data_IF_553604048177
#
_entry.id   IF_553604048177
#
_cell.length_a   1.000
_cell.length_b   1.000
_cell.length_c   1.000
_cell.angle_alpha   90.00
_cell.angle_beta   90.00
_cell.angle_gamma   90.00
#
_symmetry.space_group_name_H-M   'P 1'
#
loop_
_entity.id
_entity.type
_entity.pdbx_description
1 polymer ?
#
# COMPACT_ATOMS: atom_id res chain seq x y z
N UNK A 1 24.58 63.56 -39.54
CA UNK A 1 23.76 62.81 -39.32
C UNK A 1 24.50 61.77 -38.88
N UNK A 2 23.77 61.54 -37.56
CA UNK A 2 24.33 60.92 -36.74
C UNK A 2 25.00 59.07 -37.06
N UNK A 3 25.88 59.09 -36.23
CA UNK A 3 27.02 57.42 -35.78
C UNK A 3 25.31 56.46 -34.91
N UNK A 4 25.72 54.98 -35.61
CA UNK A 4 24.94 54.44 -35.10
C UNK A 4 25.78 53.15 -33.99
N UNK A 5 25.97 53.63 -32.66
CA UNK A 5 26.78 53.03 -31.59
C UNK A 5 25.88 51.68 -31.38
N UNK A 6 26.48 50.68 -30.77
CA UNK A 6 27.08 49.61 -30.18
C UNK A 6 26.86 49.78 -28.57
N UNK A 7 26.01 49.31 -28.24
CA UNK A 7 25.03 49.19 -27.11
C UNK A 7 24.07 48.41 -26.48
N UNK A 8 24.16 47.19 -26.40
CA UNK A 8 23.29 46.35 -25.04
C UNK A 8 22.28 45.94 -24.86
N UNK A 9 21.23 45.25 -24.93
CA UNK A 9 20.40 45.21 -24.10
C UNK A 9 20.12 43.58 -24.16
N UNK A 10 20.75 43.20 -22.85
CA UNK A 10 20.28 42.32 -22.04
C UNK A 10 19.16 42.71 -21.21
N UNK A 11 17.95 41.66 -21.79
CA UNK A 11 16.90 41.21 -20.91
C UNK A 11 17.23 41.01 -19.26
N UNK A 12 18.20 41.82 -18.41
CA UNK A 12 18.07 40.54 -16.88
C UNK A 12 16.42 40.10 -16.72
N UNK A 13 16.51 39.21 -16.34
CA UNK A 13 15.74 38.72 -15.17
C UNK A 13 15.28 37.20 -15.34
N UNK A 14 15.83 36.64 -15.10
CA UNK A 14 15.57 35.14 -14.58
C UNK A 14 14.48 35.01 -13.85
N UNK A 15 13.30 34.27 -14.51
CA UNK A 15 12.50 33.93 -13.69
C UNK A 15 13.09 32.51 -12.76
N UNK A 16 13.76 32.87 -12.57
CA UNK A 16 13.98 31.86 -10.92
C UNK A 16 12.53 31.58 -10.52
N UNK A 17 12.25 30.66 -10.64
CA UNK A 17 11.12 29.95 -9.84
C UNK A 17 11.28 30.02 -8.86
N UNK A 18 10.93 30.94 -7.65
CA UNK A 18 11.11 30.87 -6.45
C UNK A 18 10.26 29.82 -5.56
N UNK A 19 10.04 28.60 -6.12
CA UNK A 19 10.00 26.99 -5.36
C UNK A 19 10.89 27.37 -3.96
N UNK A 20 11.01 28.31 -3.15
CA UNK A 20 12.02 28.40 -1.94
C UNK A 20 11.38 28.87 -1.01
N UNK A 21 10.10 29.18 -1.02
CA UNK A 21 9.12 29.30 0.30
C UNK A 21 9.60 28.43 1.32
N UNK A 22 10.46 28.20 2.40
CA UNK A 22 10.62 27.35 3.34
C UNK A 22 9.58 27.28 4.52
N UNK A 23 8.73 26.80 3.71
CA UNK A 23 7.18 25.97 4.35
C UNK A 23 8.24 25.02 4.62
N UNK A 24 8.39 24.64 6.18
CA UNK A 24 9.24 23.31 6.40
C UNK A 24 8.04 22.02 5.87
N UNK A 25 9.13 20.98 5.43
CA UNK A 25 8.53 20.38 4.79
C UNK A 25 6.65 19.87 5.18
N UNK A 26 5.98 19.90 4.44
CA UNK A 26 4.41 19.93 5.03
C UNK A 26 4.21 18.11 5.42
N UNK A 27 3.85 17.89 6.77
CA UNK A 27 3.68 16.63 7.04
C UNK A 27 2.78 15.69 5.97
N UNK A 28 2.75 14.58 6.05
CA UNK A 28 2.28 13.50 5.31
C UNK A 28 0.64 13.53 6.28
N UNK A 29 -0.65 13.49 5.53
CA UNK A 29 -1.71 13.60 6.02
C UNK A 29 -2.80 12.60 5.45
N UNK A 30 -3.18 11.94 6.07
CA UNK A 30 -4.64 11.01 5.62
C UNK A 30 -4.82 10.43 4.59
N UNK A 31 -5.64 12.17 3.59
CA UNK A 31 -5.53 11.99 2.25
C UNK A 31 -4.41 11.76 1.42
N UNK A 32 -3.02 12.33 1.92
CA UNK A 32 -1.96 12.09 1.06
C UNK A 32 -1.87 10.72 1.23
N UNK A 33 -2.13 9.83 2.10
CA UNK A 33 -1.58 8.21 2.51
C UNK A 33 -2.74 7.57 1.23
N UNK A 34 -4.08 8.35 1.30
CA UNK A 34 -4.97 7.35 0.71
C UNK A 34 -5.00 7.64 -1.06
N UNK A 35 -4.02 8.96 -1.42
CA UNK A 35 -4.15 9.51 -2.99
C UNK A 35 -2.95 8.81 -3.19
N UNK A 36 -2.00 8.49 -2.82
CA UNK A 36 -0.54 7.98 -3.14
C UNK A 36 -0.95 6.16 -3.26
N UNK A 37 -2.00 5.68 -1.89
CA UNK A 37 -2.47 4.15 -2.57
C UNK A 37 -3.50 3.88 -3.53
N UNK A 38 -4.50 4.90 -3.67
CA UNK A 38 -5.38 5.09 -5.04
C UNK A 38 -4.69 4.93 -5.98
N UNK A 39 -3.58 5.99 -6.59
CA UNK A 39 -2.62 6.25 -7.26
C UNK A 39 -1.93 4.54 -7.92
N UNK A 40 -1.40 4.39 -6.70
CA UNK A 40 -0.95 2.94 -7.04
C UNK A 40 -1.74 1.67 -7.55
N UNK A 41 -3.64 1.80 -6.87
CA UNK A 41 -4.50 1.15 -7.55
C UNK A 41 -4.32 1.44 -8.79
N UNK A 42 -4.97 2.57 -9.15
CA UNK A 42 -5.22 2.58 -10.60
C UNK A 42 -3.77 2.82 -11.53
N UNK A 43 -2.49 2.66 -11.30
CA UNK A 43 -1.51 2.20 -12.17
C UNK A 43 -1.44 0.86 -12.24
N UNK A 44 -1.60 0.09 -11.06
CA UNK A 44 -1.92 -1.32 -11.65
C UNK A 44 -3.21 -1.86 -12.36
N UNK A 45 -4.39 -0.86 -12.09
CA UNK A 45 -4.98 -1.61 -13.04
C UNK A 45 -4.75 -1.57 -14.34
N UNK A 46 -3.81 -0.61 -15.06
CA UNK A 46 -3.53 -0.34 -16.58
C UNK A 46 -2.47 -0.93 -16.72
N UNK A 47 -2.24 -1.82 -15.91
CA UNK A 47 -0.86 -2.80 -15.93
C UNK A 47 0.99 -1.68 -16.25
N UNK A 48 0.67 -0.93 -15.44
CA UNK A 48 1.93 -0.44 -15.19
C UNK A 48 3.00 -1.26 -14.66
N UNK A 49 4.40 -1.69 -15.22
CA UNK A 49 5.25 -2.21 -14.48
C UNK A 49 5.77 -1.42 -13.61
N UNK A 50 5.86 -0.53 -13.53
CA UNK A 50 6.64 0.16 -11.97
C UNK A 50 5.95 0.37 -11.11
N UNK A 51 4.52 -0.17 -11.17
CA UNK A 51 3.49 -0.40 -9.78
C UNK A 51 3.58 -1.89 -9.30
N UNK A 52 4.36 -2.36 -9.85
CA UNK A 52 4.53 -3.75 -9.18
C UNK A 52 5.74 -3.53 -8.12
N UNK A 53 6.60 -2.33 -8.84
CA UNK A 53 7.48 -2.07 -7.50
C UNK A 53 7.25 -0.59 -6.85
N UNK A 54 6.52 -0.61 -5.90
CA UNK A 54 5.74 0.80 -5.28
C UNK A 54 7.23 0.96 -4.48
N UNK A 55 8.36 0.15 -4.10
CA UNK A 55 9.03 1.09 -3.63
C UNK A 55 10.30 1.77 -4.11
N UNK A 56 10.40 1.33 -5.73
CA UNK A 56 11.21 2.32 -6.53
C UNK A 56 10.84 3.45 -6.82
N UNK A 57 11.27 4.53 -7.30
CA UNK A 57 10.90 5.69 -7.39
C UNK A 57 10.09 5.89 -8.44
N UNK A 58 9.84 5.74 -9.54
CA UNK A 58 9.42 5.78 -11.01
C UNK A 58 8.29 6.28 -11.06
N UNK A 59 7.87 5.05 -10.15
CA UNK A 59 6.04 5.30 -9.46
C UNK A 59 5.69 6.61 -9.13
N UNK A 60 6.44 7.38 -8.74
CA UNK A 60 6.46 7.88 -7.18
C UNK A 60 6.55 9.45 -8.05
N UNK A 61 7.41 9.59 -8.90
CA UNK A 61 7.84 10.35 -10.16
C UNK A 61 6.27 10.39 -11.17
N UNK A 62 5.49 9.28 -11.14
CA UNK A 62 4.84 9.68 -12.05
C UNK A 62 3.46 10.76 -10.93
N UNK A 63 3.52 9.87 -10.08
CA UNK A 63 2.70 10.74 -9.11
C UNK A 63 2.84 12.06 -8.78
N UNK A 64 3.96 12.29 -8.86
CA UNK A 64 5.08 13.90 -8.87
C UNK A 64 4.16 14.70 -9.87
N UNK A 65 4.08 13.89 -10.77
CA UNK A 65 3.67 14.78 -12.50
C UNK A 65 2.50 14.98 -12.79
N UNK A 66 1.50 14.16 -11.66
CA UNK A 66 0.21 14.41 -11.89
C UNK A 66 0.15 15.16 -11.17
N UNK A 67 0.78 16.43 -10.62
CA UNK A 67 0.09 17.49 -9.87
C UNK A 67 -0.99 16.78 -8.84
N UNK A 68 -1.15 15.63 -8.81
CA UNK A 68 -2.33 15.33 -7.90
C UNK A 68 -1.60 15.19 -5.88
N UNK A 69 -0.30 15.88 -5.76
CA UNK A 69 0.47 16.35 -4.85
C UNK A 69 1.65 17.25 -4.65
N UNK A 70 1.72 17.93 -3.53
CA UNK A 70 2.95 19.10 -3.45
C UNK A 70 4.08 18.10 -3.00
N UNK A 71 3.93 16.78 -2.90
CA UNK A 71 5.48 16.39 -2.49
C UNK A 71 6.12 15.64 -3.53
N UNK A 72 7.35 15.89 -3.61
CA UNK A 72 8.61 15.33 -4.34
C UNK A 72 8.58 13.72 -4.26
N UNK A 73 8.27 13.00 -5.48
CA UNK A 73 8.87 11.73 -5.17
C UNK A 73 9.79 11.22 -4.34
N UNK A 74 10.82 11.45 -4.10
CA UNK A 74 11.67 10.85 -3.30
C UNK A 74 11.57 10.93 -2.05
N UNK A 75 10.39 12.06 -1.08
CA UNK A 75 9.50 12.48 -0.78
C UNK A 75 8.63 11.34 -0.40
N UNK A 76 7.93 10.80 -1.35
CA UNK A 76 6.72 9.80 -1.94
C UNK A 76 7.30 8.84 -1.68
N UNK A 77 8.63 8.36 -1.94
CA UNK A 77 9.30 6.90 -1.95
C UNK A 77 9.20 6.64 -0.48
N UNK A 78 10.26 7.63 -0.14
CA UNK A 78 10.77 7.74 1.49
C UNK A 78 9.46 7.64 2.94
N UNK A 79 8.27 8.10 2.38
CA UNK A 79 7.61 8.10 3.21
C UNK A 79 6.32 6.59 3.41
N UNK A 80 6.51 6.30 1.71
CA UNK A 80 5.46 5.42 1.26
C UNK A 80 6.49 3.28 1.96
N UNK A 81 7.84 3.85 1.95
CA UNK A 81 8.32 2.45 2.37
C UNK A 81 8.22 2.44 3.73
N UNK A 82 8.44 3.51 4.76
CA UNK A 82 8.89 3.78 5.89
C UNK A 82 7.11 3.97 6.75
N UNK A 83 6.39 4.35 5.98
CA UNK A 83 5.33 4.50 7.17
C UNK A 83 4.06 3.93 6.28
N UNK A 84 3.46 3.36 5.05
CA UNK A 84 2.64 3.07 4.60
C UNK A 84 2.48 1.22 4.22
N UNK A 85 3.56 0.96 3.76
CA UNK A 85 3.89 -0.39 2.84
C UNK A 85 3.74 -1.25 4.01
N UNK A 86 4.32 -1.60 4.98
CA UNK A 86 4.09 -2.52 6.21
C UNK A 86 3.26 -2.19 7.38
N UNK A 87 2.07 -1.23 6.67
CA UNK A 87 1.01 -1.01 7.31
C UNK A 87 -0.27 -0.85 6.59
N UNK A 88 -0.59 -1.89 5.42
CA UNK A 88 -1.57 -1.57 4.36
C UNK A 88 -2.79 -2.03 5.58
N UNK A 89 -2.94 -2.48 6.36
CA UNK A 89 -4.20 -2.67 7.28
C UNK A 89 -4.95 -1.10 7.80
N UNK A 90 -4.10 -0.09 7.47
CA UNK A 90 -4.14 1.11 7.91
C UNK A 90 -5.03 2.07 6.57
N UNK A 91 -4.43 1.54 5.43
CA UNK A 91 -4.86 2.06 4.10
C UNK A 91 -6.09 2.42 4.14
N UNK A 92 -6.26 3.50 3.65
CA UNK A 92 -7.83 4.11 3.57
C UNK A 92 -8.48 3.97 2.23
N UNK A 93 -8.78 2.54 1.54
CA UNK A 93 -9.00 2.14 0.95
C UNK A 93 -10.06 1.11 1.20
N UNK A 94 -11.32 1.11 -0.37
CA UNK A 94 -12.18 -0.34 0.32
C UNK A 94 -11.53 -1.63 -0.07
N UNK A 95 -11.91 -2.91 0.62
CA UNK A 95 -12.11 -3.83 0.73
C UNK A 95 -11.13 -4.37 -0.58
N UNK A 96 -11.99 -4.34 -1.39
CA UNK A 96 -11.57 -4.56 -2.91
C UNK A 96 -10.59 -4.05 -3.71
N UNK A 97 -10.20 -3.07 -3.24
CA UNK A 97 -8.91 -2.04 -3.79
C UNK A 97 -7.65 -2.19 -2.86
N UNK A 98 -7.50 -2.22 -1.40
CA UNK A 98 -6.65 -2.86 -1.23
C UNK A 98 -6.26 -4.67 -1.22
N UNK A 99 -6.94 -5.29 -1.46
CA UNK A 99 -6.88 -6.80 -1.37
C UNK A 99 -6.22 -6.95 -2.72
N UNK A 100 -6.86 -6.50 -3.97
CA UNK A 100 -5.93 -6.16 -5.51
C UNK A 100 -4.78 -5.49 -4.98
N UNK A 101 -4.53 -4.52 -4.62
CA UNK A 101 -3.51 -3.81 -4.64
C UNK A 101 -2.52 -4.45 -3.76
N UNK A 102 -2.81 -5.48 -2.27
CA UNK A 102 -1.87 -6.21 -1.73
C UNK A 102 -1.90 -7.71 -2.62
N UNK A 103 -2.36 -7.74 -3.54
CA UNK A 103 -2.06 -9.52 -4.15
C UNK A 103 -1.47 -9.16 -5.05
N UNK A 104 -1.41 -7.81 -6.37
CA UNK A 104 -0.48 -8.08 -7.22
C UNK A 104 0.85 -7.21 -6.76
N UNK A 105 1.12 -6.95 -5.95
CA UNK A 105 2.48 -6.19 -5.59
C UNK A 105 2.97 -7.21 -4.60
N UNK A 106 2.21 -8.61 -4.51
CA UNK A 106 2.77 -9.65 -4.08
C UNK A 106 2.93 -9.32 -2.44
N UNK A 107 2.32 -8.47 -1.66
CA UNK A 107 2.84 -7.86 0.00
C UNK A 107 1.88 -9.36 0.85
N UNK A 108 3.10 -10.15 1.31
CA UNK A 108 2.26 -11.03 2.59
C UNK A 108 1.63 -10.64 3.23
N UNK A 109 0.55 -10.78 3.60
CA UNK A 109 -0.26 -10.29 4.83
C UNK A 109 0.05 -11.38 6.06
N UNK A 110 0.96 -10.21 7.18
CA UNK A 110 1.13 -11.01 7.96
C UNK A 110 -0.38 -11.43 9.08
N UNK A 111 -0.53 -12.81 9.98
CA UNK A 111 -1.30 -12.92 10.63
C UNK A 111 -2.30 -11.85 11.41
N UNK A 112 -1.23 -10.59 11.60
CA UNK A 112 -1.79 -9.71 12.73
C UNK A 112 -2.92 -8.34 12.09
N UNK A 113 -2.27 -8.23 10.68
CA UNK A 113 -2.63 -7.55 9.85
C UNK A 113 -3.82 -8.24 8.80
N UNK A 114 -4.41 -9.49 8.55
CA UNK A 114 -5.26 -9.85 7.63
C UNK A 114 -6.10 -10.11 9.35
N UNK A 115 -5.97 -10.08 10.20
CA UNK A 115 -7.05 -10.29 11.57
C UNK A 115 -7.78 -8.77 11.29
N UNK A 116 -7.13 -7.89 11.44
CA UNK A 116 -7.48 -6.53 11.47
C UNK A 116 -8.20 -6.21 10.59
N UNK A 117 -7.64 -6.39 8.77
CA UNK A 117 -8.64 -6.21 7.65
C UNK A 117 -9.55 -7.44 7.77
N UNK A 118 -10.02 -8.51 7.83
CA UNK A 118 -11.14 -9.61 8.37
C UNK A 118 -12.39 -8.69 9.30
N UNK A 119 -11.59 -8.23 10.26
CA UNK A 119 -12.62 -7.54 11.73
C UNK A 119 -13.13 -6.03 10.93
N UNK A 120 -12.14 -5.38 10.50
CA UNK A 120 -12.62 -4.09 9.89
C UNK A 120 -13.65 -4.02 8.91
N UNK A 121 -13.27 -5.10 8.06
CA UNK A 121 -14.29 -5.06 6.60
C UNK A 121 -15.36 -6.02 6.60
N UNK A 122 -15.13 -7.19 7.55
CA UNK A 122 -16.05 -8.33 7.93
C UNK A 122 -15.82 -9.04 6.84
N UNK A 123 -15.24 -9.57 6.59
CA UNK A 123 -14.78 -10.69 5.55
C UNK A 123 -14.04 -11.61 6.00
N UNK A 124 -13.76 -12.63 5.60
CA UNK A 124 -12.77 -14.05 5.74
C UNK A 124 -12.02 -13.50 4.44
N UNK A 125 -10.53 -13.95 4.96
CA UNK A 125 -9.66 -13.63 3.88
C UNK A 125 -9.15 -15.02 3.83
N UNK A 126 -8.77 -15.18 2.29
CA UNK A 126 -8.07 -16.68 2.00
C UNK A 126 -6.64 -16.22 1.54
N UNK A 127 -5.29 -16.84 1.73
CA UNK A 127 -3.95 -16.82 1.19
C UNK A 127 -3.14 -17.57 0.77
N UNK A 128 -2.59 -17.94 0.13
CA UNK A 128 -2.25 -19.09 -0.60
C UNK A 128 -0.88 -19.27 0.39
N UNK A 129 0.32 -20.64 0.07
CA UNK A 129 1.36 -21.10 0.76
C UNK A 129 2.48 -19.84 0.90
N UNK A 130 2.23 -18.87 0.48
CA UNK A 130 3.34 -17.80 0.45
C UNK A 130 2.47 -16.31 1.35
N UNK A 131 1.57 -16.67 1.84
CA UNK A 131 1.06 -15.56 2.51
C UNK A 131 0.32 -14.54 1.46
N UNK A 132 0.36 -14.42 0.25
CA UNK A 132 -0.44 -13.53 -1.00
C UNK A 132 -2.20 -13.84 -0.63
N UNK A 133 -3.06 -13.26 -0.69
CA UNK A 133 -4.09 -12.66 -1.01
C UNK A 133 -4.51 -13.66 -2.23
N UNK A 134 -5.54 -14.33 -2.04
CA UNK A 134 -5.60 -15.28 -3.49
C UNK A 134 -7.20 -14.84 -3.38
N UNK A 135 -8.14 -14.72 -2.48
CA UNK A 135 -10.12 -14.90 -2.53
C UNK A 135 -10.18 -14.14 -0.92
N UNK A 136 -11.72 -13.70 -1.15
CA UNK A 136 -11.72 -13.11 -0.09
C UNK A 136 -13.90 -13.63 0.16
N UNK A 137 -13.80 -13.99 1.51
CA UNK A 137 -15.84 -14.09 1.17
C UNK A 137 -15.88 -12.83 1.98
N UNK A 138 -17.29 -12.21 1.66
CA UNK A 138 -17.92 -11.11 2.36
C UNK A 138 -19.76 -11.37 2.24
N UNK A 139 -20.32 -11.19 2.97
CA UNK A 139 -21.88 -11.47 3.46
C UNK A 139 -21.65 -13.02 2.62
N UNK A 140 -20.95 -13.97 2.58
CA UNK A 140 -21.61 -15.39 1.97
C UNK A 140 -20.98 -15.67 0.72
N UNK A 141 -20.50 -14.39 -0.10
CA UNK A 141 -20.14 -14.85 -1.15
C UNK A 141 -18.63 -14.71 -1.46
N UNK A 142 -18.36 -15.71 -2.36
CA UNK A 142 -16.79 -15.48 -2.34
C UNK A 142 -16.54 -14.53 -3.46
N UNK A 143 -15.04 -14.11 -3.49
CA UNK A 143 -14.62 -13.06 -4.55
C UNK A 143 -12.83 -13.57 -4.74
N UNK A 144 -13.07 -13.66 -6.18
CA UNK A 144 -11.26 -14.06 -6.50
C UNK A 144 -10.53 -12.89 -6.31
N UNK A 145 -9.41 -12.72 -5.93
CA UNK A 145 -8.75 -11.23 -6.26
C UNK A 145 -8.02 -11.88 -7.65
N UNK A 146 -7.77 -10.81 -8.86
CA UNK A 146 -7.45 -11.07 -9.82
C UNK A 146 -5.65 -11.58 -9.85
N UNK A 147 -4.72 -12.43 -9.17
CA UNK A 147 -3.31 -12.90 -9.47
C UNK A 147 -3.13 -13.27 -11.13
N UNK A 148 -2.54 -12.51 -11.26
CA UNK A 148 -1.54 -12.55 -12.61
C UNK A 148 -1.11 -13.87 -13.13
N UNK A 149 -1.53 -15.29 -12.26
CA UNK A 149 -0.51 -16.64 -12.95
C UNK A 149 -0.81 -17.11 -13.85
N UNK A 150 -1.09 -16.31 -14.97
CA UNK A 150 -1.05 -16.24 -16.39
C UNK A 150 0.78 -16.07 -16.52
N UNK A 151 1.41 -16.10 -15.96
CA UNK A 151 2.90 -16.40 -16.38
C UNK A 151 3.13 -17.82 -17.39
N UNK A 152 1.82 -18.36 -18.04
CA UNK A 152 1.78 -19.46 -19.13
C UNK A 152 3.35 -18.72 -20.13
N UNK A 153 3.73 -19.64 -19.56
CA UNK A 153 5.83 -19.96 -20.45
C UNK A 153 5.01 -20.80 -21.99
N UNK A 154 4.24 -20.10 -22.71
CA UNK A 154 3.65 -20.31 -24.17
C UNK A 154 5.27 -20.01 -25.35
N UNK A 155 5.74 -20.88 -24.46
CA UNK A 155 7.12 -20.96 -25.72
C UNK A 155 6.56 -20.59 -27.00
N UNK A 156 7.81 -19.51 -27.89
CA UNK A 156 7.20 -19.17 -29.02
C UNK A 156 7.46 -20.05 -29.49
N UNK A 157 6.28 -20.21 -30.86
CA UNK A 157 6.83 -20.80 -32.24
C UNK A 157 5.32 -20.44 -32.52
N UNK A 158 5.03 -19.46 -33.63
CA UNK A 158 3.51 -19.13 -34.49
C UNK A 158 3.55 -17.67 -35.17
N UNK A 159 4.51 -17.63 -36.45
CA UNK A 159 4.19 -16.74 -37.20
C UNK A 159 3.00 -16.16 -37.37
N UNK A 160 2.91 -14.71 -37.59
CA UNK A 160 2.11 -13.75 -37.49
C UNK A 160 1.50 -14.11 -39.61
N UNK A 161 0.79 -15.39 -39.86
CA UNK A 161 0.23 -14.94 -41.29
C UNK A 161 -0.75 -13.80 -41.12
N UNK A 162 -0.40 -12.93 -42.82
CA UNK A 162 -1.19 -12.26 -43.07
C UNK A 162 -2.43 -12.84 -43.57
N UNK A 163 -3.72 -12.29 -43.06
CA UNK A 163 -5.13 -12.89 -43.97
C UNK A 163 -5.91 -11.47 -43.19
N UNK A 164 -6.05 -10.50 -44.30
CA UNK A 164 -7.05 -9.07 -44.18
C UNK A 164 -8.27 -9.76 -44.25
N UNK A 165 -9.01 -9.13 -43.73
CA UNK A 165 -10.70 -9.24 -44.38
C UNK A 165 -11.42 -8.34 -43.44
N UNK A 166 -12.01 -7.28 -44.03
CA UNK A 166 -13.28 -6.33 -43.55
C UNK A 166 -14.62 -6.82 -43.16
N UNK A 167 -15.15 -6.41 -42.66
CA UNK A 167 -16.91 -6.13 -42.28
C UNK A 167 -16.97 -7.64 -41.50
N UNK A 168 -17.81 -7.97 -40.57
CA UNK A 168 -18.84 -7.47 -40.19
C UNK A 168 -19.19 -7.19 -38.84
N UNK A 169 -20.26 -6.56 -38.27
CA UNK A 169 -21.39 -6.16 -37.01
C UNK A 169 -20.85 -7.50 -36.16
N UNK A 170 -21.13 -7.68 -34.65
CA UNK A 170 -22.40 -7.80 -33.43
C UNK A 170 -21.66 -7.19 -32.23
N UNK A 171 -22.45 -6.28 -31.67
CA UNK A 171 -22.45 -6.38 -30.22
C UNK A 171 -23.00 -6.94 -29.52
N UNK A 172 -22.26 -8.23 -28.75
CA UNK A 172 -23.40 -8.98 -27.91
C UNK A 172 -23.14 -7.90 -26.52
N UNK A 173 -24.62 -7.59 -26.56
CA UNK A 173 -25.17 -7.44 -25.12
C UNK A 173 -25.47 -8.67 -24.33
N UNK A 174 -25.42 -9.17 -23.74
CA UNK A 174 -25.45 -10.03 -22.73
C UNK A 174 -26.34 -9.77 -21.63
N UNK A 175 -27.37 -9.37 -21.39
CA UNK A 175 -28.37 -9.28 -20.66
C UNK A 175 -29.49 -10.01 -20.86
N UNK A 176 -30.10 -10.23 -19.67
CA UNK A 176 -31.63 -11.05 -19.64
C UNK A 176 -31.94 -12.27 -19.97
N UNK A 177 -32.21 -13.49 -19.27
CA UNK A 177 -33.26 -14.70 -19.17
C UNK A 177 -34.04 -14.35 -17.89
N UNK A 178 -34.94 -13.66 -18.00
CA UNK A 178 -36.12 -14.14 -17.00
C UNK A 178 -36.85 -15.63 -17.88
N UNK A 179 -37.78 -16.49 -16.49
CA UNK A 179 -38.56 -16.76 -16.86
C UNK A 179 -39.21 -17.26 -15.02
N UNK A 180 -40.52 -16.84 -14.94
CA UNK A 180 -41.60 -16.89 -14.12
C UNK A 180 -41.75 -18.57 -13.95
N UNK A 181 -42.04 -18.63 -12.23
CA UNK A 181 -43.11 -19.53 -12.03
C UNK A 181 -43.80 -19.09 -10.33
N UNK A 182 -45.06 -18.20 -10.26
CA UNK A 182 -45.47 -18.66 -8.87
C UNK A 182 -46.62 -20.01 -9.08
N UNK A 183 -46.63 -20.12 -7.55
CA UNK A 183 -48.08 -20.66 -7.46
C UNK A 183 -48.37 -19.94 -5.62
N UNK A 184 -49.54 -19.57 -5.49
CA UNK A 184 -49.95 -18.88 -4.60
C UNK A 184 -50.63 -19.49 -3.60
N UNK A 185 -51.02 -18.88 -2.11
CA UNK A 185 -51.91 -19.57 -1.48
C UNK A 185 -51.66 -19.55 0.14
N UNK A 186 -52.27 -18.99 0.80
CA UNK A 186 -52.43 -19.13 2.53
C UNK A 186 -51.43 -18.24 3.39
N UNK A 187 -52.26 -17.46 3.26
CA UNK A 187 -52.85 -17.09 4.71
C UNK A 187 -52.67 -17.82 6.43
N UNK A 188 -52.05 -17.06 7.18
CA UNK A 188 -52.40 -17.23 8.77
C UNK A 188 -51.71 -16.09 9.74
N UNK A 189 -52.17 -15.08 10.10
CA UNK A 189 -52.50 -14.84 11.50
C UNK A 189 -51.20 -14.55 12.58
N UNK A 190 -50.99 -13.31 12.76
CA UNK A 190 -51.03 -12.80 13.87
C UNK A 190 -50.16 -13.58 15.30
N UNK A 191 -49.06 -12.99 15.68
CA UNK A 191 -48.88 -12.53 17.00
C UNK A 191 -47.67 -11.66 17.52
N UNK A 192 -47.43 -10.94 17.52
CA UNK A 192 -46.60 -9.54 18.26
C UNK A 192 -47.25 -9.46 19.93
N UNK A 193 -47.16 -9.13 20.71
CA UNK A 193 -45.55 -8.97 21.21
C UNK A 193 -45.18 -9.38 22.91
N UNK A 194 -44.45 -9.95 23.51
CA UNK A 194 -44.22 -10.18 24.93
C UNK A 194 -42.65 -9.57 25.25
N UNK A 195 -42.94 -8.53 25.79
CA UNK A 195 -41.88 -7.78 26.87
C UNK A 195 -41.19 -8.81 27.87
N UNK A 196 -40.51 -8.78 28.53
CA UNK A 196 -39.99 -8.83 29.64
C UNK A 196 -38.70 -7.78 29.82
N UNK A 197 -39.28 -6.81 30.87
CA UNK A 197 -38.67 -5.68 31.69
C UNK A 197 -37.69 -6.69 32.87
N UNK A 198 -36.02 -6.28 33.04
CA UNK A 198 -35.96 -6.60 34.34
C UNK A 198 -34.56 -5.93 34.57
N UNK A 199 -34.23 -4.48 34.67
CA UNK A 199 -34.51 -4.35 36.28
C UNK A 199 -33.49 -4.52 36.90
N UNK A 200 -32.59 -3.01 37.21
CA UNK A 200 -31.28 -2.90 37.94
C UNK A 200 -31.01 -1.66 37.87
N UNK A 201 -31.41 -0.60 38.06
CA UNK A 201 -31.42 0.45 38.97
C UNK A 201 -30.84 0.52 39.63
N UNK A 202 -29.23 0.98 39.70
CA UNK A 202 -28.06 1.30 41.16
C UNK A 202 -27.84 3.30 40.68
N UNK A 203 -28.82 3.81 41.22
CA UNK A 203 -27.90 4.88 41.44
C UNK A 203 -26.75 5.03 42.75
N UNK A 204 -25.93 5.49 42.10
CA UNK A 204 -24.59 6.25 43.24
C UNK A 204 -24.28 7.35 42.71
N UNK A 205 -25.10 8.53 42.86
CA UNK A 205 -24.36 9.72 43.15
C UNK A 205 -23.01 9.64 44.15
N UNK A 206 -21.77 9.94 43.42
CA UNK A 206 -21.11 11.12 44.33
C UNK A 206 -19.88 11.45 43.72
N UNK A 207 -19.69 13.48 43.98
CA UNK A 207 -18.95 13.79 43.48
C UNK A 207 -17.22 13.40 44.02
N UNK A 208 -16.05 13.94 43.42
CA UNK A 208 -15.09 14.99 43.12
C UNK A 208 -14.09 14.86 42.02
N UNK A 209 -14.46 15.69 40.77
CA UNK A 209 -13.43 16.79 41.04
C UNK A 209 -12.43 16.69 41.61
N UNK A 210 -11.06 16.29 41.23
CA UNK A 210 -9.84 16.68 41.99
C UNK A 210 -9.14 16.52 40.41
N UNK A 211 -8.67 17.65 39.58
CA UNK A 211 -7.60 17.28 38.97
C UNK A 211 -6.39 17.09 39.38
N UNK A 212 -5.83 15.85 39.24
CA UNK A 212 -4.43 15.51 39.38
C UNK A 212 -3.67 15.78 38.18
N UNK A 213 -2.96 16.28 38.12
CA UNK A 213 -2.09 17.05 37.11
C UNK A 213 -0.37 15.96 36.98
N UNK A 214 -1.10 15.08 36.09
CA UNK A 214 0.32 14.08 35.97
C UNK A 214 1.12 14.98 35.40
N UNK A 215 2.23 15.57 36.16
CA UNK A 215 3.56 15.67 35.56
C UNK A 215 4.65 14.26 35.65
N UNK A 216 4.59 14.28 34.50
CA UNK A 216 5.58 12.99 34.14
C UNK A 216 6.70 13.71 33.73
N UNK A 217 7.43 13.28 35.13
CA UNK A 217 8.82 13.52 35.55
C UNK A 217 9.82 12.49 33.96
N UNK A 218 10.23 13.79 33.10
CA UNK A 218 11.43 13.37 32.19
C UNK A 218 12.49 12.76 33.01
N UNK A 219 12.60 11.36 33.45
CA UNK A 219 13.82 11.30 33.99
C UNK A 219 14.14 9.71 32.93
N UNK A 220 15.49 10.08 32.83
CA UNK A 220 16.49 9.01 32.37
C UNK A 220 16.33 7.81 31.30
N UNK A 221 15.94 8.29 30.44
CA UNK A 221 16.33 7.12 29.26
C UNK A 221 17.35 7.23 28.33
N UNK A 222 18.31 7.91 28.83
CA UNK A 222 19.99 7.99 28.04
C UNK A 222 20.98 7.03 28.28
N UNK A 223 20.95 5.88 29.11
CA UNK A 223 22.04 4.95 29.11
C UNK A 223 21.96 3.83 28.16
N UNK A 224 22.20 3.55 27.43
CA UNK A 224 22.98 2.73 26.69
C UNK A 224 23.13 3.01 25.37
N UNK A 225 23.98 3.64 24.92
CA UNK A 225 24.84 3.39 23.39
C UNK A 225 26.36 2.67 23.39
N UNK A 226 26.13 1.44 23.33
CA UNK A 226 27.56 1.19 23.15
C UNK A 226 28.78 1.77 22.39
N UNK A 227 29.66 2.57 22.56
CA UNK A 227 30.95 2.58 21.37
C UNK A 227 30.88 1.74 20.12
N UNK A 228 30.42 1.65 19.21
CA UNK A 228 31.22 0.71 17.88
C UNK A 228 32.10 0.52 18.20
N UNK A 229 33.31 1.13 18.94
CA UNK A 229 35.03 0.74 18.88
C UNK A 229 35.10 -0.40 20.21
N UNK A 230 33.67 -0.28 20.75
CA UNK A 230 34.04 -1.26 22.23
C UNK A 230 33.61 -2.59 21.48
N UNK A 231 32.94 -3.07 20.27
CA UNK A 231 32.41 -4.29 19.81
C UNK A 231 33.45 -4.64 18.92
N UNK A 232 34.53 -4.10 18.44
CA UNK A 232 35.22 -4.01 17.18
C UNK A 232 37.15 -4.72 18.44
N UNK A 233 37.06 -4.53 19.56
CA UNK A 233 38.11 -5.31 20.51
C UNK A 233 37.67 -6.60 20.95
N UNK A 234 36.37 -7.02 21.41
CA UNK A 234 36.08 -8.39 21.02
C UNK A 234 35.94 -9.36 20.46
N UNK A 235 36.10 -9.22 19.02
CA UNK A 235 36.13 -9.59 17.80
C UNK A 235 37.47 -10.53 17.70
N UNK A 236 38.84 -9.69 18.62
CA UNK A 236 40.17 -9.73 18.40
C UNK A 236 40.74 -11.57 19.27
N UNK A 237 39.96 -11.67 19.66
CA UNK A 237 40.06 -13.14 20.56
C UNK A 237 39.06 -14.53 20.74
N UNK A 238 38.63 -14.33 19.75
CA UNK A 238 37.72 -15.66 18.98
C UNK A 238 38.41 -15.65 17.76
N UNK A 239 39.93 -16.66 17.48
CA UNK A 239 40.11 -17.53 16.37
C UNK A 239 41.35 -17.15 15.89
N UNK A 240 42.23 -17.96 16.18
CA UNK A 240 43.42 -18.51 16.26
C UNK A 240 43.08 -19.30 15.21
N UNK A 241 43.18 -19.19 13.91
CA UNK A 241 42.96 -19.75 12.66
C UNK A 241 45.11 -19.79 12.27
N UNK A 242 45.65 -21.34 12.46
CA UNK A 242 46.88 -21.34 12.38
C UNK A 242 46.85 -21.58 10.66
N UNK A 243 47.07 -20.32 9.90
CA UNK A 243 47.34 -20.56 8.53
C UNK A 243 48.71 -21.38 8.62
N UNK A 244 48.60 -22.63 8.54
CA UNK A 244 49.88 -24.19 8.08
C UNK A 244 50.11 -23.36 6.96
N UNK A 245 51.61 -22.44 6.68
CA UNK A 245 52.58 -22.11 6.34
C UNK A 245 53.50 -23.56 5.87
N UNK A 246 53.46 -24.49 5.20
CA UNK A 246 54.64 -24.87 4.77
C UNK A 246 54.17 -26.43 4.16
N UNK A 247 54.25 -26.81 2.76
CA UNK A 247 55.17 -27.02 2.23
C UNK A 247 55.47 -26.88 0.46
N UNK A 248 56.17 -26.34 -0.10
CA UNK A 248 57.24 -26.26 -1.28
C UNK A 248 57.59 -28.21 -1.48
N UNK A 249 57.00 -28.55 -2.83
CA UNK A 249 58.13 -29.55 -3.12
C UNK A 249 57.84 -30.30 -4.37
N UNK A 250 58.12 -29.99 -5.95
CA UNK A 250 58.35 -31.10 -7.22
C UNK A 250 58.01 -32.24 -7.26
N UNK A 251 57.64 -32.65 -8.99
CA UNK A 251 57.89 -33.45 -9.24
C UNK A 251 56.76 -34.35 -9.65
N UNK A 252 56.40 -34.60 -10.52
CA UNK A 252 56.47 -35.08 -12.29
C UNK A 252 55.33 -34.14 -13.04
#
# INVERSE_FOLDING_TARGET
>A
IGVIDDRGVIPASGSVTQRGLMAGRSRYTPRDERLMWEFLYEKLQIGCEDALMPKGNKIWQMFEQSESTDKTAASLTTHFRRQMYDKIEAANLSVERLLYVASKIELPLKSRQRRVLESRFDVKIEQNEFAFVTAFTSKGKRYLVPADLERGDDGRNGTPSLARDPATNDVVVTDEVQLAREPSVAENRRHSPKKRRRGGQRDSETASDQGELIVIEDDELNKTNPNLNDVLGMLADIGGVDYNRDKNERSR
#
